data_IF_174019389262
#
_entry.id   IF_174019389262
#
_cell.length_a   1.000
_cell.length_b   1.000
_cell.length_c   1.000
_cell.angle_alpha   90.00
_cell.angle_beta   90.00
_cell.angle_gamma   90.00
#
_symmetry.space_group_name_H-M   'P 1'
#
loop_
_entity.id
_entity.type
_entity.pdbx_description
1 polymer ?
#
# COMPACT_ATOMS: atom_id res chain seq x y z
N UNK A 1 9.16 42.70 -26.12
CA UNK A 1 8.37 42.43 -24.98
C UNK A 1 8.04 40.89 -25.31
N UNK A 2 8.88 40.03 -24.96
CA UNK A 2 9.03 38.64 -25.15
C UNK A 2 8.15 38.23 -24.45
N UNK A 3 6.96 37.31 -24.85
CA UNK A 3 6.14 36.48 -24.22
C UNK A 3 6.60 35.24 -24.03
N UNK A 4 6.96 34.81 -22.87
CA UNK A 4 7.20 33.59 -22.21
C UNK A 4 6.18 33.07 -22.42
N UNK A 5 6.31 31.93 -23.16
CA UNK A 5 5.00 30.83 -23.15
C UNK A 5 5.65 29.52 -22.39
N UNK A 6 4.90 29.33 -21.40
CA UNK A 6 4.92 28.75 -20.22
C UNK A 6 4.39 27.41 -20.87
N UNK A 7 6.06 26.31 -20.76
CA UNK A 7 5.23 24.50 -21.05
C UNK A 7 4.87 24.37 -20.10
N UNK A 8 3.25 23.78 -20.11
CA UNK A 8 2.76 23.51 -18.90
C UNK A 8 3.53 21.72 -19.38
N UNK A 9 3.38 21.63 -17.88
CA UNK A 9 3.97 20.22 -17.97
C UNK A 9 2.90 19.45 -18.16
N UNK A 10 3.16 18.30 -18.98
CA UNK A 10 1.43 17.55 -19.47
C UNK A 10 2.29 16.18 -17.95
N UNK A 11 1.85 16.24 -16.70
CA UNK A 11 1.55 14.85 -16.20
C UNK A 11 1.00 13.79 -16.69
N UNK A 12 1.09 12.57 -16.21
CA UNK A 12 0.61 11.26 -16.38
C UNK A 12 -0.83 11.35 -15.89
N UNK A 13 -1.58 11.53 -16.74
CA UNK A 13 -3.32 11.15 -16.51
C UNK A 13 -3.82 9.93 -16.09
N UNK A 14 -3.40 9.22 -16.12
CA UNK A 14 -3.57 7.83 -15.89
C UNK A 14 -4.31 7.79 -13.80
N UNK A 15 -5.46 7.11 -14.29
CA UNK A 15 -6.38 7.40 -13.30
C UNK A 15 -6.75 5.36 -13.03
N UNK A 16 -6.55 4.82 -11.98
CA UNK A 16 -6.64 3.70 -11.72
C UNK A 16 -7.80 3.49 -10.77
N UNK A 17 -8.88 2.50 -11.27
CA UNK A 17 -10.16 1.85 -10.20
C UNK A 17 -10.47 0.68 -10.22
N UNK A 18 -10.14 0.14 -8.86
CA UNK A 18 -10.64 0.18 -7.79
C UNK A 18 -9.03 0.46 -7.31
N UNK A 19 -8.29 1.27 -6.49
CA UNK A 19 -7.17 1.68 -5.47
C UNK A 19 -7.01 0.87 -4.62
N UNK A 20 -8.01 -0.56 -4.35
CA UNK A 20 -7.55 -1.80 -3.53
C UNK A 20 -8.45 -2.97 -3.50
N UNK A 21 -7.98 -4.14 -4.11
CA UNK A 21 -8.94 -5.10 -3.96
C UNK A 21 -9.39 -6.21 -3.30
N UNK A 22 -10.38 -6.28 -2.97
CA UNK A 22 -10.29 -7.65 -1.83
C UNK A 22 -11.29 -9.07 -2.52
N UNK A 23 -10.78 -9.88 -2.50
CA UNK A 23 -11.57 -11.13 -3.51
C UNK A 23 -11.98 -11.71 -1.78
N UNK A 24 -13.47 -11.82 -2.38
CA UNK A 24 -14.52 -12.75 -1.19
C UNK A 24 -13.91 -14.17 -1.58
N UNK A 25 -14.49 -15.12 -0.57
CA UNK A 25 -14.52 -16.42 -0.46
C UNK A 25 -15.43 -17.03 -1.75
N UNK A 26 -14.36 -17.84 -2.21
CA UNK A 26 -14.67 -18.47 -3.74
C UNK A 26 -14.75 -18.07 -4.71
N UNK A 27 -14.73 -16.26 -4.89
CA UNK A 27 -14.03 -15.02 -6.01
C UNK A 27 -12.82 -15.51 -6.70
N UNK A 28 -12.81 -16.27 -7.77
CA UNK A 28 -11.54 -16.07 -8.36
C UNK A 28 -11.42 -15.02 -9.54
N UNK A 29 -11.73 -14.04 -9.89
CA UNK A 29 -11.25 -12.79 -10.92
C UNK A 29 -11.96 -11.75 -9.97
N UNK A 30 -10.73 -10.79 -10.44
CA UNK A 30 -11.37 -9.16 -10.32
C UNK A 30 -10.83 -8.48 -11.51
N UNK A 31 -11.29 -7.05 -11.45
CA UNK A 31 -10.98 -6.55 -12.47
C UNK A 31 -10.00 -4.92 -12.43
N UNK A 32 -8.94 -4.10 -12.76
CA UNK A 32 -8.70 -2.98 -12.27
C UNK A 32 -8.88 -2.45 -13.40
N UNK A 33 -9.37 -0.75 -13.68
CA UNK A 33 -9.63 -0.21 -14.45
C UNK A 33 -8.50 0.80 -14.43
N UNK A 34 -7.92 1.18 -16.01
CA UNK A 34 -7.32 1.97 -15.86
C UNK A 34 -7.80 3.18 -17.07
N UNK A 35 -7.62 4.65 -17.12
CA UNK A 35 -8.43 5.35 -17.83
C UNK A 35 -7.17 6.12 -17.69
N UNK A 36 -6.63 6.42 -19.23
CA UNK A 36 -5.86 7.36 -19.65
C UNK A 36 -6.86 8.98 -19.96
N UNK A 37 -6.70 9.76 -19.38
CA UNK A 37 -7.26 11.32 -19.36
C UNK A 37 -6.36 12.25 -20.04
N UNK A 38 -5.43 11.51 -21.07
CA UNK A 38 -4.48 12.14 -21.41
C UNK A 38 -4.69 12.61 -22.95
N UNK A 39 -4.22 13.35 -23.39
CA UNK A 39 -3.87 13.24 -25.08
C UNK A 39 -2.89 12.39 -26.10
N UNK A 40 -2.15 11.82 -25.08
CA UNK A 40 -1.37 10.93 -25.69
C UNK A 40 -1.30 9.13 -25.35
N UNK A 41 -0.72 7.99 -26.00
CA UNK A 41 -1.05 6.69 -25.87
C UNK A 41 -0.37 6.36 -24.45
N UNK A 42 -0.59 5.54 -23.65
CA UNK A 42 0.60 5.49 -22.48
C UNK A 42 0.67 3.96 -22.46
N UNK A 43 2.08 3.43 -21.86
CA UNK A 43 2.16 2.10 -22.14
C UNK A 43 2.94 1.58 -20.93
N UNK A 44 2.33 0.30 -20.48
CA UNK A 44 3.24 -0.44 -19.13
C UNK A 44 2.85 -1.72 -18.65
N UNK A 45 3.50 -1.80 -17.92
CA UNK A 45 3.76 -3.47 -17.58
C UNK A 45 3.22 -3.56 -16.54
N UNK A 46 2.36 -4.80 -16.40
CA UNK A 46 1.95 -5.18 -15.00
C UNK A 46 2.30 -6.58 -14.54
N UNK A 47 2.81 -6.39 -13.53
CA UNK A 47 3.68 -7.33 -12.46
C UNK A 47 2.79 -7.49 -10.96
N UNK A 48 2.28 -8.97 -10.45
CA UNK A 48 2.08 -9.21 -9.66
C UNK A 48 3.30 -9.87 -8.70
N UNK A 49 3.09 -9.82 -7.35
CA UNK A 49 3.93 -10.01 -6.33
C UNK A 49 3.02 -10.55 -5.06
N UNK A 50 3.80 -11.50 -4.41
CA UNK A 50 3.01 -11.91 -3.06
C UNK A 50 3.70 -11.11 -2.13
N UNK A 51 2.79 -10.22 -1.19
CA UNK A 51 3.29 -9.55 -0.71
C UNK A 51 3.39 -9.74 0.87
N UNK A 52 4.58 -9.62 1.26
CA UNK A 52 4.67 -10.15 2.79
C UNK A 52 5.52 -9.15 3.10
N UNK A 53 5.99 -8.93 5.12
CA UNK A 53 6.89 -8.42 5.68
C UNK A 53 7.73 -8.40 6.37
N UNK A 54 9.07 -8.43 5.92
CA UNK A 54 10.10 -8.75 7.12
C UNK A 54 10.41 -7.74 7.79
N UNK A 55 11.57 -7.84 9.07
CA UNK A 55 12.14 -6.61 9.63
C UNK A 55 11.04 -5.12 9.42
N UNK A 56 9.88 -5.07 9.56
CA UNK A 56 9.48 -4.04 9.73
C UNK A 56 8.94 -3.13 8.37
N UNK A 57 9.65 -3.86 7.46
CA UNK A 57 9.11 -3.07 6.10
C UNK A 57 8.73 -4.15 5.06
N UNK A 58 8.23 -3.67 3.76
CA UNK A 58 7.36 -4.35 2.80
C UNK A 58 8.84 -5.33 1.83
N UNK A 59 8.34 -6.96 1.61
CA UNK A 59 8.91 -7.41 1.14
C UNK A 59 8.07 -8.23 0.30
N UNK A 60 8.48 -8.21 -1.06
CA UNK A 60 7.79 -8.24 -2.68
C UNK A 60 8.28 -9.45 -3.25
N UNK A 61 7.85 -11.17 -3.63
CA UNK A 61 8.52 -12.10 -3.78
C UNK A 61 7.46 -12.11 -5.30
N UNK A 62 8.29 -12.66 -6.47
CA UNK A 62 7.33 -13.01 -7.74
C UNK A 62 6.40 -14.29 -7.32
N UNK A 63 5.05 -13.68 -7.80
CA UNK A 63 3.99 -15.03 -7.54
C UNK A 63 3.69 -15.45 -9.07
N UNK A 64 2.98 -16.73 -8.72
CA UNK A 64 1.72 -17.04 -9.64
C UNK A 64 0.46 -17.88 -9.67
N UNK A 65 0.37 -17.55 -8.39
CA UNK A 65 -0.85 -17.56 -7.31
C UNK A 65 -2.04 -16.65 -8.24
N UNK A 66 -1.58 -15.73 -8.33
CA UNK A 66 -2.67 -14.48 -8.84
C UNK A 66 -1.80 -13.84 -10.04
N UNK A 67 -2.58 -13.96 -11.43
CA UNK A 67 -1.99 -13.68 -13.01
C UNK A 67 -2.81 -12.39 -12.69
N UNK A 68 -2.62 -11.14 -13.94
CA UNK A 68 -2.83 -10.24 -14.62
C UNK A 68 -2.80 -10.45 -15.95
N UNK A 69 -3.69 -10.27 -16.53
CA UNK A 69 -3.81 -9.94 -18.07
C UNK A 69 -4.92 -8.86 -18.55
N UNK A 70 -4.08 -8.23 -19.90
CA UNK A 70 -2.42 -8.53 -20.27
C UNK A 70 -2.14 -8.18 -19.46
N UNK A 71 -0.23 -8.54 -19.54
CA UNK A 71 0.76 -8.28 -18.68
C UNK A 71 1.66 -6.82 -19.06
N UNK A 72 1.38 -6.52 -20.36
CA UNK A 72 1.56 -5.32 -21.12
C UNK A 72 0.57 -4.77 -21.74
N UNK A 73 -0.21 -3.61 -21.47
CA UNK A 73 -0.41 -2.66 -21.73
C UNK A 73 -0.35 -1.54 -22.65
N UNK A 74 -1.43 -1.39 -23.73
CA UNK A 74 -1.46 0.43 -24.08
C UNK A 74 -2.74 0.69 -24.17
N UNK A 75 -2.66 2.18 -23.38
CA UNK A 75 -3.90 2.64 -23.31
C UNK A 75 -4.11 3.97 -24.04
N UNK A 76 -5.12 3.50 -25.29
CA UNK A 76 -5.06 5.19 -25.73
C UNK A 76 -5.79 6.26 -25.40
N UNK A 77 -5.45 7.28 -25.99
CA UNK A 77 -6.10 8.89 -25.32
C UNK A 77 -7.64 8.82 -25.11
N UNK A 78 -7.43 9.60 -24.20
CA UNK A 78 -9.02 9.21 -23.48
C UNK A 78 -9.72 7.99 -23.50
N UNK A 79 -9.09 6.80 -23.25
CA UNK A 79 -9.98 5.45 -23.34
C UNK A 79 -9.41 4.96 -21.63
N UNK A 80 -10.17 3.65 -21.85
CA UNK A 80 -10.32 2.66 -20.71
C UNK A 80 -9.78 1.49 -21.28
N UNK A 81 -9.04 0.90 -20.26
CA UNK A 81 -8.47 -0.80 -20.25
C UNK A 81 -8.35 -1.47 -18.96
N UNK A 82 -9.33 -2.50 -19.23
CA UNK A 82 -9.13 -3.56 -17.98
C UNK A 82 -8.39 -4.34 -18.03
N UNK A 83 -7.91 -4.58 -16.81
CA UNK A 83 -6.51 -5.83 -16.36
C UNK A 83 -7.25 -6.54 -15.45
N UNK A 84 -7.60 -7.95 -16.19
CA UNK A 84 -8.33 -8.97 -15.55
C UNK A 84 -7.09 -9.58 -14.43
N UNK A 85 -7.59 -9.21 -13.30
CA UNK A 85 -6.68 -10.61 -12.37
C UNK A 85 -7.51 -11.84 -11.76
N UNK A 86 -6.69 -13.39 -12.24
CA UNK A 86 -7.03 -14.44 -12.16
C UNK A 86 -6.58 -15.26 -10.86
N UNK A 87 -7.29 -15.52 -10.05
CA UNK A 87 -6.64 -16.48 -9.21
C UNK A 87 -6.50 -18.06 -9.74
N UNK A 88 -5.14 -18.78 -9.97
CA UNK A 88 -4.85 -19.60 -10.20
C UNK A 88 -5.75 -20.87 -9.31
N UNK A 89 -6.47 -21.83 -9.83
CA UNK A 89 -6.81 -23.07 -8.87
C UNK A 89 -6.01 -24.12 -8.40
N UNK A 90 -5.85 -24.12 -7.11
CA UNK A 90 -4.80 -24.42 -5.85
C UNK A 90 -4.19 -23.75 -5.49
N UNK A 91 -4.18 -22.46 -5.77
CA UNK A 91 -3.41 -21.71 -4.64
C UNK A 91 -4.01 -21.40 -3.43
N UNK A 92 -3.07 -22.12 -2.58
CA UNK A 92 -4.34 -23.00 -1.11
C UNK A 92 -3.84 -21.72 -0.18
N UNK A 93 -4.80 -21.89 0.66
CA UNK A 93 -4.74 -20.96 2.09
C UNK A 93 -6.19 -20.50 2.38
N UNK A 94 -7.01 -20.26 1.61
CA UNK A 94 -8.05 -19.49 1.82
C UNK A 94 -9.38 -19.78 2.49
N UNK A 95 -8.91 -20.94 2.69
CA UNK A 95 -10.83 -22.07 2.80
C UNK A 95 -9.97 -22.34 4.21
N UNK A 96 -9.21 -22.54 4.82
CA UNK A 96 -9.22 -23.15 6.54
C UNK A 96 -9.96 -22.25 7.28
N UNK A 97 -10.78 -22.70 8.33
CA UNK A 97 -10.87 -21.93 9.73
C UNK A 97 -9.66 -21.32 10.38
N UNK A 98 -9.88 -19.68 10.28
CA UNK A 98 -8.80 -19.12 10.92
C UNK A 98 -7.93 -18.83 10.76
N UNK A 99 -7.45 -19.41 9.26
CA UNK A 99 -6.40 -19.15 8.01
C UNK A 99 -6.74 -17.43 8.15
N UNK A 100 -5.53 -16.75 8.05
CA UNK A 100 -5.16 -15.51 7.91
C UNK A 100 -5.82 -14.98 5.78
N UNK A 101 -5.65 -13.78 5.76
CA UNK A 101 -5.64 -13.58 4.29
C UNK A 101 -4.91 -13.64 3.54
N UNK A 102 -4.89 -13.84 1.91
CA UNK A 102 -3.37 -13.42 1.75
C UNK A 102 -3.53 -12.16 0.66
N UNK A 103 -1.97 -11.75 0.73
CA UNK A 103 -1.46 -10.39 0.23
C UNK A 103 -1.00 -10.57 -0.56
N UNK A 104 -1.60 -9.58 -1.85
CA UNK A 104 -0.49 -9.36 -2.88
C UNK A 104 -0.33 -7.70 -3.22
N UNK A 105 0.82 -7.37 -3.91
CA UNK A 105 0.75 -6.21 -4.71
C UNK A 105 0.73 -6.28 -5.96
N UNK A 106 0.35 -5.60 -6.97
CA UNK A 106 0.23 -5.31 -8.55
C UNK A 106 0.99 -4.06 -8.68
N UNK A 107 2.33 -4.12 -9.50
CA UNK A 107 2.46 -3.18 -9.76
C UNK A 107 2.31 -2.91 -11.17
N UNK A 108 2.43 -1.49 -11.50
CA UNK A 108 1.37 -1.31 -12.84
C UNK A 108 2.90 0.08 -13.24
N UNK A 109 3.74 -0.07 -14.04
CA UNK A 109 5.33 0.81 -13.83
C UNK A 109 5.05 1.29 -15.58
N UNK A 110 5.23 2.34 -15.93
CA UNK A 110 4.82 3.42 -17.09
C UNK A 110 6.27 2.83 -17.91
N UNK A 111 6.05 2.20 -19.03
CA UNK A 111 7.34 2.27 -20.19
C UNK A 111 7.29 3.31 -20.98
N UNK A 112 9.06 3.74 -21.24
CA UNK A 112 9.47 4.84 -21.94
C UNK A 112 8.59 4.48 -23.42
N UNK A 113 8.10 5.59 -24.01
CA UNK A 113 8.06 6.08 -24.97
C UNK A 113 9.09 6.08 -26.06
N UNK A 114 9.73 5.73 -27.20
CA UNK A 114 10.69 5.63 -28.14
C UNK A 114 11.26 6.66 -28.36
N UNK A 115 10.57 8.01 -28.60
CA UNK A 115 10.51 9.07 -29.18
C UNK A 115 10.64 10.00 -28.27
N UNK A 116 11.17 9.65 -27.33
CA UNK A 116 11.57 10.82 -25.82
C UNK A 116 12.85 11.40 -26.58
N UNK A 117 12.65 13.19 -26.72
CA UNK A 117 13.40 13.41 -27.00
C UNK A 117 14.59 14.00 -26.32
N UNK A 118 15.92 13.81 -26.56
CA UNK A 118 16.74 13.88 -25.43
C UNK A 118 17.12 15.73 -25.34
N UNK A 119 17.08 15.51 -23.80
CA UNK A 119 16.63 16.78 -23.34
C UNK A 119 15.96 17.09 -22.01
N UNK A 120 14.59 16.48 -21.98
CA UNK A 120 13.55 16.49 -21.27
C UNK A 120 13.67 15.44 -20.15
N UNK A 121 13.16 15.84 -19.06
CA UNK A 121 13.07 15.03 -17.52
C UNK A 121 11.68 14.11 -17.93
N UNK A 122 12.41 12.64 -18.27
CA UNK A 122 10.78 11.95 -18.10
C UNK A 122 10.53 11.75 -16.99
N UNK A 123 9.67 12.05 -16.21
CA UNK A 123 8.99 11.23 -14.84
C UNK A 123 8.48 9.98 -15.44
N UNK A 124 8.67 9.09 -15.00
CA UNK A 124 7.77 8.03 -14.76
C UNK A 124 6.71 6.90 -13.88
N UNK A 125 5.76 6.80 -13.56
CA UNK A 125 5.25 6.79 -12.67
C UNK A 125 5.24 4.78 -12.34
N UNK A 126 4.92 4.56 -11.18
CA UNK A 126 5.00 2.90 -10.75
C UNK A 126 3.75 3.44 -10.16
N UNK A 127 2.68 2.70 -9.74
CA UNK A 127 1.82 2.47 -9.32
C UNK A 127 1.79 0.99 -8.51
N UNK A 128 1.19 1.06 -7.47
CA UNK A 128 1.10 -0.10 -6.46
C UNK A 128 -0.43 -0.63 -5.85
N UNK A 129 -0.79 -1.74 -6.23
CA UNK A 129 -2.29 -1.55 -5.75
C UNK A 129 -2.36 -2.77 -4.82
N UNK A 130 -2.70 -2.83 -3.83
CA UNK A 130 -2.76 -3.90 -3.13
C UNK A 130 -4.19 -4.77 -3.58
N UNK A 131 -4.30 -6.19 -3.45
CA UNK A 131 -4.94 -7.05 -3.85
C UNK A 131 -4.63 -7.85 -2.23
N UNK A 132 -6.30 -8.63 -1.99
CA UNK A 132 -6.68 -9.40 -0.68
C UNK A 132 -7.53 -10.36 -0.93
N UNK A 133 -6.95 -11.44 -0.76
CA UNK A 133 -7.48 -12.86 -0.89
C UNK A 133 -8.40 -12.99 0.69
N UNK A 134 -9.41 -12.39 0.70
CA UNK A 134 -10.03 -12.61 2.26
C UNK A 134 -10.45 -14.00 2.58
N UNK A 135 -9.94 -15.02 3.84
CA UNK A 135 -10.71 -15.97 4.43
C UNK A 135 -11.83 -16.05 4.46
N UNK A 136 -12.55 -17.63 4.27
CA UNK A 136 -14.09 -17.55 4.65
C UNK A 136 -14.84 -17.40 5.90
N UNK A 137 -13.41 -17.13 7.25
CA UNK A 137 -13.96 -16.67 8.46
C UNK A 137 -14.36 -15.42 8.78
N UNK A 138 -15.96 -15.92 8.44
CA UNK A 138 -16.60 -14.24 9.23
C UNK A 138 -16.19 -13.42 10.31
N UNK A 139 -15.26 -14.09 11.52
CA UNK A 139 -15.06 -13.10 12.44
C UNK A 139 -13.10 -12.76 12.36
N UNK A 140 -12.98 -12.68 11.09
CA UNK A 140 -11.53 -12.40 10.52
C UNK A 140 -11.23 -11.17 10.59
N UNK A 141 -10.61 -10.69 11.60
CA UNK A 141 -10.39 -8.97 11.96
C UNK A 141 -8.47 -8.74 11.89
N UNK A 142 -8.55 -7.46 11.73
CA UNK A 142 -7.04 -7.14 12.61
C UNK A 142 -7.18 -6.69 13.86
N UNK A 143 -6.23 -7.26 14.72
CA UNK A 143 -5.58 -6.83 15.76
C UNK A 143 -4.26 -6.07 15.86
N UNK A 144 -4.87 -4.91 16.21
CA UNK A 144 -3.16 -4.04 16.23
C UNK A 144 -2.61 -4.28 17.57
N UNK A 145 -1.12 -4.15 17.93
CA UNK A 145 -0.42 -3.92 19.06
C UNK A 145 0.35 -2.99 18.48
N UNK A 146 0.75 -2.14 19.48
CA UNK A 146 1.25 -1.10 19.27
C UNK A 146 2.41 -0.88 20.43
N UNK A 147 3.90 -0.65 19.96
CA UNK A 147 5.07 -0.74 20.56
C UNK A 147 6.16 0.57 20.47
N UNK A 148 6.96 0.71 21.32
CA UNK A 148 7.95 1.59 20.41
C UNK A 148 9.43 0.84 20.99
N UNK A 149 10.64 1.37 20.32
CA UNK A 149 12.01 0.55 20.73
C UNK A 149 12.81 1.48 20.02
N UNK A 150 14.17 1.78 20.02
CA UNK A 150 15.08 2.05 19.82
C UNK A 150 16.13 1.09 18.72
N UNK A 151 16.47 1.26 17.16
CA UNK A 151 17.37 1.24 16.79
C UNK A 151 18.29 2.37 15.80
N UNK A 152 19.34 2.00 15.87
CA UNK A 152 20.55 2.87 16.02
C UNK A 152 20.35 4.28 16.67
N UNK A 153 20.10 4.71 17.67
CA UNK A 153 20.00 5.49 18.72
C UNK A 153 18.90 5.97 17.86
N UNK A 154 17.79 6.07 16.98
CA UNK A 154 16.25 6.54 16.82
C UNK A 154 15.45 5.94 17.12
N UNK A 155 14.13 6.42 17.88
CA UNK A 155 13.10 5.71 18.39
C UNK A 155 12.38 5.25 17.18
N UNK A 156 11.53 3.82 17.37
CA UNK A 156 10.65 3.44 16.00
C UNK A 156 9.14 3.14 16.71
N UNK A 157 7.99 3.51 16.20
CA UNK A 157 6.73 2.86 16.30
C UNK A 157 7.00 1.32 15.17
N UNK A 158 6.20 1.13 16.36
CA UNK A 158 5.74 -0.66 15.50
C UNK A 158 4.36 -0.60 15.50
N UNK A 159 4.06 -1.50 14.43
CA UNK A 159 2.50 -2.06 14.92
C UNK A 159 2.68 -3.17 14.42
N UNK A 160 2.49 -4.22 14.99
CA UNK A 160 2.60 -5.81 15.18
C UNK A 160 0.68 -6.01 14.81
N UNK A 161 0.32 -7.02 13.34
CA UNK A 161 -0.85 -7.19 13.61
C UNK A 161 -1.38 -8.63 13.71
N UNK A 162 -1.47 -9.04 15.14
CA UNK A 162 -2.09 -10.46 15.50
C UNK A 162 -3.25 -10.86 14.94
N UNK A 163 -4.15 -10.12 14.45
CA UNK A 163 -5.25 -10.66 13.56
C UNK A 163 -5.07 -11.08 12.50
N UNK A 164 -5.92 -11.40 11.46
CA UNK A 164 -5.83 -12.20 10.26
C UNK A 164 -6.37 -11.84 8.76
N UNK A 165 -6.76 -10.32 9.62
CA UNK A 165 -7.00 -9.79 8.10
C UNK A 165 -5.80 -8.34 8.61
N UNK A 166 -5.46 -7.58 7.14
CA UNK A 166 -4.69 -6.52 7.22
C UNK A 166 -5.26 -5.39 7.66
N UNK A 167 -4.48 -4.32 8.88
CA UNK A 167 -4.83 -3.37 8.80
C UNK A 167 -4.38 -2.58 8.04
N UNK A 168 -4.65 -1.63 7.57
CA UNK A 168 -4.72 -0.26 6.53
C UNK A 168 -5.00 0.57 7.81
N UNK A 169 -2.78 1.37 7.79
CA UNK A 169 -3.34 2.47 9.15
C UNK A 169 -2.95 4.06 8.01
N UNK A 170 -4.13 4.40 8.52
CA UNK A 170 -4.52 5.92 7.51
C UNK A 170 -3.68 7.11 8.81
N UNK A 171 -4.76 8.10 9.17
CA UNK A 171 -4.00 9.18 9.58
C UNK A 171 -3.85 8.63 11.23
N UNK A 172 -2.92 9.26 11.58
CA UNK A 172 -1.87 8.93 12.30
C UNK A 172 -1.44 10.09 13.44
N UNK A 173 -1.80 10.05 14.42
CA UNK A 173 -1.31 11.04 15.62
C UNK A 173 -0.44 10.56 16.78
N UNK A 174 0.75 10.69 17.12
CA UNK A 174 0.90 10.45 18.41
C UNK A 174 0.96 11.31 19.71
N UNK A 175 0.19 10.87 21.25
CA UNK A 175 0.24 11.67 21.93
C UNK A 175 1.23 11.95 22.87
N UNK A 176 2.24 13.34 23.58
CA UNK A 176 3.52 13.18 24.11
C UNK A 176 2.99 14.36 25.00
N UNK A 177 2.68 14.08 26.58
CA UNK A 177 2.14 14.88 27.41
C UNK A 177 0.46 15.63 26.85
N UNK A 178 0.96 16.48 26.93
CA UNK A 178 -0.40 17.11 26.36
C UNK A 178 -0.64 17.39 24.80
N UNK A 179 0.76 17.40 23.94
CA UNK A 179 0.60 17.53 22.59
C UNK A 179 0.45 16.27 21.55
N UNK A 180 0.13 16.29 20.49
CA UNK A 180 -0.54 16.03 19.52
C UNK A 180 0.68 16.11 18.47
N UNK A 181 0.92 15.00 17.99
CA UNK A 181 2.17 15.30 16.77
C UNK A 181 1.61 14.21 15.93
N UNK A 182 1.40 14.77 14.67
CA UNK A 182 0.97 14.35 13.66
C UNK A 182 1.82 13.04 12.89
N UNK A 183 1.89 12.46 12.11
CA UNK A 183 2.70 11.05 11.90
C UNK A 183 2.70 11.02 10.26
N UNK A 184 1.14 10.92 9.86
CA UNK A 184 0.38 11.05 8.57
C UNK A 184 -0.97 12.03 8.64
N UNK A 185 -0.85 12.59 7.78
CA UNK A 185 -2.15 13.02 7.07
C UNK A 185 -3.24 12.14 6.95
N UNK A 186 -2.83 10.67 6.27
CA UNK A 186 -3.15 9.84 4.91
C UNK A 186 -2.45 8.59 5.26
N UNK A 187 -2.67 7.99 4.32
CA UNK A 187 -2.16 6.36 4.67
C UNK A 187 -0.63 6.36 5.70
N UNK A 188 -0.39 5.87 6.42
CA UNK A 188 0.77 5.40 6.96
C UNK A 188 1.42 4.33 6.84
N UNK A 189 0.58 3.38 6.27
CA UNK A 189 0.76 1.99 6.17
C UNK A 189 0.26 0.43 6.07
N UNK A 190 0.65 -0.61 6.35
CA UNK A 190 0.06 -1.51 6.33
C UNK A 190 0.52 -2.39 7.56
N UNK A 191 -0.38 -2.67 8.12
CA UNK A 191 0.20 -4.25 9.03
C UNK A 191 -0.34 -5.69 8.61
N UNK A 192 0.04 -6.47 7.85
CA UNK A 192 -0.65 -7.76 7.20
C UNK A 192 -0.67 -8.57 8.32
N UNK A 193 -1.14 -9.33 8.34
CA UNK A 193 -1.19 -10.92 9.11
C UNK A 193 -0.20 -11.45 9.92
N UNK A 194 0.09 -11.25 11.88
CA UNK A 194 0.87 -11.94 11.72
C UNK A 194 2.68 -11.13 11.54
N UNK A 195 1.80 -10.24 10.94
CA UNK A 195 3.38 -8.83 10.62
C UNK A 195 3.27 -7.94 11.50
N UNK A 196 4.83 -7.20 11.53
CA UNK A 196 5.12 -5.74 12.20
C UNK A 196 5.15 -4.86 10.53
N UNK A 197 4.89 -3.50 10.87
CA UNK A 197 5.37 -2.73 10.45
C UNK A 197 6.05 -1.38 10.97
N UNK A 198 7.35 -0.88 11.10
CA UNK A 198 7.70 -0.13 11.59
C UNK A 198 7.73 1.10 10.82
N UNK A 199 7.56 2.42 11.56
CA UNK A 199 7.99 3.81 11.52
C UNK A 199 9.54 4.32 12.27
N UNK A 200 10.40 5.38 11.68
CA UNK A 200 11.14 6.34 12.41
C UNK A 200 9.90 7.03 13.06
N UNK A 201 10.18 7.56 14.44
CA UNK A 201 9.56 8.69 15.04
C UNK A 201 10.41 9.89 14.27
N UNK A 202 9.55 11.13 14.48
CA UNK A 202 10.67 12.35 14.41
C UNK A 202 11.36 12.77 15.33
N UNK A 203 12.38 13.57 15.15
CA UNK A 203 12.97 13.88 16.16
C UNK A 203 12.45 14.65 17.63
N UNK A 204 11.47 15.39 17.29
CA UNK A 204 10.74 16.32 18.40
C UNK A 204 10.36 15.28 19.04
N UNK A 205 9.31 14.17 18.61
CA UNK A 205 9.12 13.13 19.00
C UNK A 205 9.52 11.90 19.95
N UNK A 206 11.12 11.96 19.36
CA UNK A 206 12.09 11.20 20.08
C UNK A 206 12.27 11.92 21.21
N UNK A 207 13.03 13.31 21.29
CA UNK A 207 13.32 13.71 22.34
C UNK A 207 12.34 14.14 23.70
N UNK A 208 11.45 13.69 23.62
CA UNK A 208 10.60 13.65 24.94
C UNK A 208 9.52 12.35 24.80
N UNK A 209 10.18 11.53 25.05
CA UNK A 209 9.38 9.86 24.95
C UNK A 209 9.22 10.11 26.74
N UNK A 210 7.95 9.52 25.98
CA UNK A 210 7.47 8.86 27.55
C UNK A 210 7.77 7.31 27.61
N UNK A 211 7.23 6.96 29.13
CA UNK A 211 7.15 5.50 29.65
C UNK A 211 6.13 4.54 27.84
N UNK A 212 4.75 5.25 28.12
CA UNK A 212 4.18 4.60 27.39
C UNK A 212 3.37 6.08 26.25
N UNK A 213 3.42 5.83 25.10
CA UNK A 213 3.22 6.65 24.20
C UNK A 213 1.07 6.62 23.44
N UNK A 214 0.65 7.80 23.95
CA UNK A 214 -0.37 6.98 23.39
C UNK A 214 -0.24 7.74 21.97
N UNK A 215 -1.93 6.77 21.42
CA UNK A 215 -1.67 6.44 19.40
C UNK A 215 -3.72 6.65 19.01
N UNK A 216 -3.45 7.81 18.14
CA UNK A 216 -4.44 8.22 17.52
C UNK A 216 -4.11 7.65 16.11
N UNK A 217 -5.24 6.31 15.45
CA UNK A 217 -5.08 6.03 14.36
C UNK A 217 -6.45 5.89 13.36
N UNK A 218 -6.44 6.42 12.18
CA UNK A 218 -7.77 5.64 11.49
C UNK A 218 -7.16 3.80 10.76
N UNK A 219 -8.06 2.84 11.62
CA UNK A 219 -7.60 1.28 10.93
C UNK A 219 -8.68 1.25 9.99
N UNK A 220 -8.57 0.61 9.10
CA UNK A 220 -9.76 0.07 7.89
C UNK A 220 -11.00 1.36 8.31
N UNK A 221 -10.68 2.26 7.97
CA UNK A 221 -11.56 3.11 7.88
C UNK A 221 -12.10 3.73 8.89
N UNK A 222 -12.03 3.04 9.91
CA UNK A 222 -12.45 3.38 11.69
C UNK A 222 -11.51 3.84 12.86
N UNK A 223 -11.75 5.19 13.42
CA UNK A 223 -11.04 5.38 14.27
C UNK A 223 -10.59 4.98 15.39
N UNK A 224 -9.11 4.62 16.05
CA UNK A 224 -8.64 3.72 16.97
C UNK A 224 -8.15 4.88 17.79
N UNK A 225 -8.31 4.52 19.50
CA UNK A 225 -6.97 4.64 19.99
C UNK A 225 -6.72 3.66 20.67
N UNK A 226 -5.58 3.82 21.14
CA UNK A 226 -4.08 2.77 21.62
C UNK A 226 -3.05 3.43 22.54
N UNK A 227 -2.48 2.49 23.17
CA UNK A 227 -0.80 2.92 23.97
C UNK A 227 0.15 2.09 23.19
N UNK A 228 0.96 2.25 22.77
CA UNK A 228 2.37 1.85 22.82
C UNK A 228 3.14 2.11 24.12
N UNK A 229 3.36 0.84 24.55
CA UNK A 229 4.78 0.65 25.28
C UNK A 229 6.19 0.40 24.96
N UNK A 230 7.05 1.09 25.85
CA UNK A 230 8.43 0.45 25.60
C UNK A 230 8.71 -0.32 24.89
N UNK A 231 9.26 -1.10 24.44
CA UNK A 231 9.46 -2.73 24.34
C UNK A 231 10.99 -2.55 24.90
N UNK A 232 10.95 -3.81 25.91
CA UNK A 232 12.26 -4.16 26.37
C UNK A 232 12.96 -4.92 25.87
N UNK A 233 13.82 -4.94 25.38
CA UNK A 233 15.03 -5.48 24.67
C UNK A 233 15.27 -7.24 24.96
#
# INVERSE_FOLDING_TARGET
MVLAAGQLAHGANLQISPVSISFQPGQNAAGIQLQNNGDTPLYGQVRVYAWDQRNGVDDLTPTTQLVASPPVIEVAPNSTQTIRLVRRPGAQGAAAAGAAEQTYRILIDELPRGDSQQGNVAIRLQYSVPAFVLPADGQAAPRLEWSTFQRGGAWHLRAFNAGTLHAQIGATSVRIGERDVELSKGLLGYALPGRAREWALPPDVAAGMPASLGIQATVNTRPQSASAAVARD
#
